data_IF_482397932660
#
_entry.id   IF_482397932660
#
_cell.length_a   1.000
_cell.length_b   1.000
_cell.length_c   1.000
_cell.angle_alpha   90.00
_cell.angle_beta   90.00
_cell.angle_gamma   90.00
#
_symmetry.space_group_name_H-M   'P 1'
#
loop_
_entity.id
_entity.type
_entity.pdbx_description
1 polymer ?
#
# COMPACT_ATOMS: atom_id res chain seq x y z
N UNK A 1 18.92 -0.87 9.88
CA UNK A 1 18.82 -0.14 9.28
C UNK A 1 17.73 0.49 8.52
N UNK A 2 17.85 0.25 7.40
CA UNK A 2 16.42 0.71 6.34
C UNK A 2 15.43 0.30 6.30
N UNK A 3 15.17 -1.48 6.97
CA UNK A 3 13.83 -2.15 7.55
C UNK A 3 13.00 -1.03 7.84
N UNK A 4 13.56 -0.49 9.25
CA UNK A 4 13.21 0.24 10.21
C UNK A 4 12.64 1.39 9.76
N UNK A 5 13.67 2.24 9.17
CA UNK A 5 13.16 3.80 8.53
C UNK A 5 11.94 3.32 7.63
N UNK A 6 12.03 2.36 7.33
CA UNK A 6 10.51 2.59 6.30
C UNK A 6 9.18 2.09 6.98
N UNK A 7 9.55 0.98 8.27
CA UNK A 7 8.26 0.91 9.00
C UNK A 7 8.01 2.20 9.55
N UNK A 8 8.66 3.05 10.44
CA UNK A 8 8.79 4.06 11.08
C UNK A 8 7.93 5.30 10.15
N UNK A 9 8.25 5.18 8.68
CA UNK A 9 7.54 6.81 8.11
C UNK A 9 6.37 5.76 7.70
N UNK A 10 6.13 4.56 7.45
CA UNK A 10 4.39 4.03 7.55
C UNK A 10 3.70 4.26 8.44
N UNK A 11 4.60 4.10 9.92
CA UNK A 11 3.71 3.90 11.28
C UNK A 11 3.35 5.34 11.25
N UNK A 12 4.03 6.42 11.07
CA UNK A 12 3.55 8.03 10.89
C UNK A 12 2.71 8.09 10.22
N UNK A 13 2.62 7.49 8.84
CA UNK A 13 1.46 7.76 7.74
C UNK A 13 -0.10 7.42 8.13
N UNK A 14 -0.06 6.15 8.91
CA UNK A 14 -0.85 5.67 9.40
C UNK A 14 -1.88 6.31 10.53
N UNK A 15 -1.19 6.91 11.41
CA UNK A 15 -1.66 7.97 12.37
C UNK A 15 -2.05 9.37 11.84
N UNK A 16 -1.19 9.72 10.54
CA UNK A 16 -1.62 11.09 9.83
C UNK A 16 -2.65 11.68 8.62
N UNK A 17 -3.41 12.18 8.95
CA UNK A 17 -4.10 12.68 7.86
C UNK A 17 -3.49 13.71 6.65
N UNK A 18 -3.07 12.66 6.12
CA UNK A 18 -2.20 12.80 4.56
C UNK A 18 -2.70 13.42 2.83
N UNK A 19 -4.43 13.25 3.57
CA UNK A 19 -5.26 13.51 1.89
C UNK A 19 -6.72 13.13 2.70
N UNK A 20 -7.24 13.90 2.06
CA UNK A 20 -8.89 14.53 2.38
C UNK A 20 -9.42 12.70 2.07
N UNK A 21 -10.72 12.68 2.80
CA UNK A 21 -11.05 11.04 2.63
C UNK A 21 -11.73 10.94 1.53
N UNK A 22 -12.14 11.32 0.43
CA UNK A 22 -12.45 11.06 -0.75
C UNK A 22 -11.13 10.67 -1.86
N UNK A 23 -9.85 11.32 -1.04
CA UNK A 23 -9.00 11.00 -2.24
C UNK A 23 -8.27 9.53 -1.60
N UNK A 24 -7.92 9.22 -0.72
CA UNK A 24 -8.16 7.96 -0.29
C UNK A 24 -9.27 6.64 -0.79
N UNK A 25 -10.08 6.90 -0.33
CA UNK A 25 -11.50 6.41 -1.47
C UNK A 25 -11.35 6.36 -2.78
N UNK A 26 -11.07 7.24 -3.39
CA UNK A 26 -10.54 7.31 -4.45
C UNK A 26 -9.64 6.57 -4.90
N UNK A 27 -8.02 6.40 -4.22
CA UNK A 27 -7.44 5.78 -4.85
C UNK A 27 -7.67 4.48 -4.03
N UNK A 28 -7.84 3.88 -3.24
CA UNK A 28 -7.90 2.71 -2.98
C UNK A 28 -8.94 1.40 -3.94
N UNK A 29 -10.12 2.05 -4.30
CA UNK A 29 -10.88 1.86 -5.56
C UNK A 29 -9.87 1.51 -6.94
N UNK A 30 -8.75 2.77 -7.09
CA UNK A 30 -7.71 2.85 -8.25
C UNK A 30 -6.94 1.44 -8.04
N UNK A 31 -6.76 1.25 -6.77
CA UNK A 31 -5.92 0.17 -7.14
C UNK A 31 -6.24 -1.15 -6.73
N UNK A 32 -7.78 -0.94 -6.06
CA UNK A 32 -8.22 -2.55 -6.06
C UNK A 32 -8.28 -2.83 -7.51
N UNK A 33 -8.82 -2.40 -8.60
CA UNK A 33 -9.02 -2.40 -10.26
C UNK A 33 -8.03 -2.94 -10.65
N UNK A 34 -6.55 -1.64 -10.48
CA UNK A 34 -5.42 -1.68 -11.23
C UNK A 34 -4.58 -3.34 -10.92
N UNK A 35 -4.83 -3.61 -9.86
CA UNK A 35 -3.88 -5.17 -9.68
C UNK A 35 -4.79 -5.93 -9.38
N UNK A 36 -6.42 -6.27 -9.39
CA UNK A 36 -7.20 -6.85 -9.08
C UNK A 36 -6.80 -7.61 -7.90
N UNK A 37 -6.70 -6.98 -6.77
CA UNK A 37 -6.63 -7.33 -5.59
C UNK A 37 -8.03 -6.36 -4.64
N UNK A 38 -9.01 -7.17 -4.24
CA UNK A 38 -10.33 -6.47 -3.26
C UNK A 38 -9.64 -6.01 -2.11
N UNK A 39 -8.20 -6.71 -1.25
CA UNK A 39 -7.68 -6.34 -0.23
C UNK A 39 -7.29 -4.51 -0.27
N UNK A 40 -7.20 -4.23 -1.28
CA UNK A 40 -7.11 -2.36 -1.16
C UNK A 40 -8.37 -1.80 -0.61
N UNK A 41 -9.78 -2.54 -0.86
CA UNK A 41 -10.95 -1.18 -0.10
C UNK A 41 -11.28 -1.78 0.94
N UNK A 42 -10.21 -2.65 1.46
CA UNK A 42 -10.10 -2.50 3.44
C UNK A 42 -9.06 -1.37 3.51
N UNK A 43 -8.56 -0.60 2.95
CA UNK A 43 -7.76 0.38 3.49
C UNK A 43 -8.17 1.76 3.60
N UNK A 44 -8.05 2.08 4.98
CA UNK A 44 -8.86 3.38 5.38
C UNK A 44 -7.92 4.44 5.26
N UNK A 45 -6.61 4.73 5.43
CA UNK A 45 -5.48 5.53 5.57
C UNK A 45 -4.57 5.29 4.58
N UNK A 46 -3.70 6.37 3.86
CA UNK A 46 -2.07 6.41 3.26
C UNK A 46 -1.20 5.30 3.49
N UNK A 47 -0.82 5.37 5.04
CA UNK A 47 -0.49 4.21 5.28
C UNK A 47 -0.86 2.70 5.14
N UNK A 48 -2.13 2.51 5.50
CA UNK A 48 -2.34 0.82 4.88
C UNK A 48 -2.29 1.13 3.39
N UNK A 49 -2.51 1.65 2.40
CA UNK A 49 -2.48 1.98 0.84
C UNK A 49 -0.77 1.28 0.50
N UNK A 50 -0.01 2.07 1.37
CA UNK A 50 1.12 2.23 0.90
C UNK A 50 2.19 0.80 1.20
N UNK A 51 1.58 0.55 2.45
CA UNK A 51 1.81 -0.89 3.16
C UNK A 51 1.25 -2.45 2.44
N UNK A 52 0.39 -1.97 1.41
CA UNK A 52 0.00 -3.08 1.20
C UNK A 52 0.26 -3.04 -0.92
N UNK A 53 0.65 -1.74 -0.87
CA UNK A 53 1.29 -1.95 -2.42
C UNK A 53 2.64 -1.82 -2.28
N UNK A 54 3.49 -1.77 -1.41
CA UNK A 54 4.47 -2.66 -0.95
C UNK A 54 4.98 -3.49 -1.15
N UNK A 55 3.97 -4.34 -0.26
CA UNK A 55 3.56 -6.17 -0.49
C UNK A 55 3.98 -6.50 -1.72
N UNK A 56 2.70 -6.11 -2.35
CA UNK A 56 1.87 -5.79 -3.96
C UNK A 56 2.78 -6.08 -4.89
N UNK A 57 4.08 -4.94 -4.65
CA UNK A 57 5.63 -4.76 -6.23
C UNK A 57 6.29 -5.71 -5.74
N UNK A 58 6.87 -5.65 -4.16
CA UNK A 58 7.33 -7.13 -3.69
C UNK A 58 7.09 -8.47 -4.15
N UNK A 59 6.11 -8.87 -3.96
CA UNK A 59 5.57 -10.63 -3.99
C UNK A 59 5.53 -10.24 -5.65
N UNK A 60 5.43 -9.35 -6.29
CA UNK A 60 5.23 -9.62 -8.48
C UNK A 60 6.66 -9.40 -8.50
N UNK A 61 7.62 -8.61 -8.22
CA UNK A 61 9.00 -8.77 -8.16
C UNK A 61 10.02 -9.85 -7.93
N UNK A 62 9.67 -10.52 -6.35
CA UNK A 62 9.95 -12.38 -6.05
C UNK A 62 9.67 -13.05 -6.81
N UNK A 63 8.51 -12.78 -7.49
CA UNK A 63 7.91 -14.11 -8.39
C UNK A 63 8.94 -13.95 -9.48
N UNK A 64 8.44 -12.74 -9.97
CA UNK A 64 9.59 -12.62 -11.53
C UNK A 64 10.64 -12.72 -11.80
N UNK A 65 11.71 -12.83 -10.28
CA UNK A 65 13.14 -13.18 -9.75
C UNK A 65 13.48 -14.23 -9.88
N UNK A 66 12.50 -15.20 -9.26
CA UNK A 66 12.04 -16.96 -9.05
C UNK A 66 11.85 -17.55 -10.23
N UNK A 67 11.34 -16.71 -11.58
CA UNK A 67 11.33 -17.33 -12.53
C UNK A 67 9.52 -18.65 -11.96
N UNK A 68 8.98 -18.70 -11.49
CA UNK A 68 7.37 -19.42 -11.90
C UNK A 68 6.88 -18.58 -12.36
#
# INVERSE_FOLDING_TARGET
ASRYRVKDLIDCMEEDDISTPEKVKQLREDLAKHHSNEAFLECENMGEILKLQLKSTLAKHIRKVRNI
#
